data_IF_420907649830
#
_entry.id   IF_420907649830
#
_cell.length_a   1.000
_cell.length_b   1.000
_cell.length_c   1.000
_cell.angle_alpha   90.00
_cell.angle_beta   90.00
_cell.angle_gamma   90.00
#
_symmetry.space_group_name_H-M   'P 1'
#
loop_
_entity.id
_entity.type
_entity.pdbx_description
1 polymer ?
#
# COMPACT_ATOMS: atom_id res chain seq x y z
N UNK A 1 -14.29 -10.24 18.39
CA UNK A 1 -12.81 -10.61 16.99
C UNK A 1 -13.42 -11.73 16.47
N UNK A 2 -13.42 -11.14 15.02
CA UNK A 2 -13.23 -12.23 14.15
C UNK A 2 -12.31 -12.80 12.89
N UNK A 3 -11.62 -14.00 13.16
CA UNK A 3 -10.51 -14.39 12.82
C UNK A 3 -10.65 -14.59 11.62
N UNK A 4 -11.75 -14.91 10.79
CA UNK A 4 -11.47 -15.04 9.68
C UNK A 4 -12.11 -14.14 8.63
N UNK A 5 -12.48 -12.79 9.21
CA UNK A 5 -13.11 -12.24 8.24
C UNK A 5 -12.30 -10.81 7.54
N UNK A 6 -12.01 -10.80 6.04
CA UNK A 6 -11.61 -9.95 5.74
C UNK A 6 -12.00 -8.07 6.11
N UNK A 7 -11.12 -7.61 6.42
CA UNK A 7 -11.61 -5.82 6.80
C UNK A 7 -11.18 -4.94 5.29
N UNK A 8 -12.46 -4.53 5.02
CA UNK A 8 -11.78 -2.76 3.73
C UNK A 8 -11.48 -2.22 4.95
N UNK A 9 -10.38 -1.39 4.63
CA UNK A 9 -10.08 -0.08 5.29
C UNK A 9 -9.64 0.84 4.37
N UNK A 10 -11.01 1.72 4.67
CA UNK A 10 -10.67 3.07 3.36
C UNK A 10 -10.11 4.36 4.24
N UNK A 11 -9.44 4.65 3.24
CA UNK A 11 -8.77 6.44 3.54
C UNK A 11 -7.14 6.23 4.14
N UNK A 12 -6.47 4.91 3.69
CA UNK A 12 -5.18 5.27 3.87
C UNK A 12 -4.47 6.36 3.27
N UNK A 13 -3.66 7.08 3.92
CA UNK A 13 -2.77 8.10 3.32
C UNK A 13 -3.26 9.51 3.83
N UNK A 14 -3.51 10.90 3.01
CA UNK A 14 -3.52 12.10 3.43
C UNK A 14 -4.54 12.65 4.49
N UNK A 15 -5.44 11.73 4.49
CA UNK A 15 -6.69 12.30 5.32
C UNK A 15 -6.79 11.54 6.29
N UNK A 16 -5.34 11.37 7.14
CA UNK A 16 -4.94 11.01 8.85
C UNK A 16 -4.91 9.71 9.11
N UNK A 17 -5.24 8.45 8.35
CA UNK A 17 -4.91 7.07 8.65
C UNK A 17 -3.50 6.56 8.01
N UNK A 18 -2.57 6.74 9.53
CA UNK A 18 -1.27 6.14 9.76
C UNK A 18 -1.48 4.68 8.99
N UNK A 19 -0.03 4.03 8.74
CA UNK A 19 -0.28 2.58 8.87
C UNK A 19 0.06 1.95 10.06
N UNK A 20 0.29 2.72 11.01
CA UNK A 20 0.09 2.33 12.66
C UNK A 20 -1.70 1.88 12.85
N UNK A 21 -2.83 3.03 12.07
CA UNK A 21 -3.95 2.85 12.61
C UNK A 21 -4.65 1.67 11.58
N UNK A 22 -4.05 1.32 10.45
CA UNK A 22 -4.73 -0.05 9.91
C UNK A 22 -4.52 -1.38 10.69
N UNK A 23 -2.90 -1.31 11.48
CA UNK A 23 -2.28 -2.31 11.81
C UNK A 23 -3.16 -3.52 12.23
N UNK A 24 -4.16 -2.87 13.16
CA UNK A 24 -5.31 -4.29 13.96
C UNK A 24 -5.95 -4.80 12.87
N UNK A 25 -6.29 -4.10 11.43
CA UNK A 25 -7.17 -4.69 10.66
C UNK A 25 -6.26 -6.58 9.95
N UNK A 26 -5.21 -6.30 10.03
CA UNK A 26 -4.14 -7.38 9.55
C UNK A 26 -4.08 -8.67 10.41
N UNK A 27 -4.69 -10.03 10.15
CA UNK A 27 -3.59 -11.26 10.73
C UNK A 27 -2.55 -11.21 11.01
N UNK A 28 -2.13 -12.08 11.89
CA UNK A 28 -1.09 -12.00 12.31
C UNK A 28 -0.11 -12.71 11.13
N UNK A 29 -0.05 -13.52 9.74
CA UNK A 29 0.27 -13.74 8.92
C UNK A 29 0.15 -12.56 8.08
N UNK A 30 -0.16 -11.59 7.84
CA UNK A 30 -0.23 -10.52 7.07
C UNK A 30 -1.25 -10.13 6.05
N UNK A 31 -2.19 -11.12 6.11
CA UNK A 31 -3.49 -11.03 5.17
C UNK A 31 -4.46 -10.47 6.13
N UNK A 32 -5.64 -10.26 5.38
CA UNK A 32 -7.12 -10.38 6.23
C UNK A 32 -7.25 -8.77 6.16
N UNK A 33 -6.74 -7.86 5.86
CA UNK A 33 -6.76 -6.57 5.01
C UNK A 33 -7.00 -6.17 4.00
N UNK A 34 -8.24 -5.39 3.42
CA UNK A 34 -8.09 -4.81 1.84
C UNK A 34 -7.75 -3.18 2.22
N UNK A 35 -7.01 -2.79 2.21
CA UNK A 35 -6.27 -1.71 2.09
C UNK A 35 -6.51 -0.56 1.11
N UNK A 36 -7.66 0.67 0.49
CA UNK A 36 -7.70 1.38 -0.15
C UNK A 36 -7.00 2.43 -0.04
N UNK A 37 -6.21 2.84 -0.81
CA UNK A 37 -6.14 4.37 -1.17
C UNK A 37 -6.26 5.17 -2.61
N UNK A 38 -7.58 6.09 -2.94
CA UNK A 38 -7.42 6.22 -4.08
C UNK A 38 -7.00 7.75 -4.46
N UNK A 39 -7.57 8.69 -3.82
CA UNK A 39 -7.17 10.13 -4.25
C UNK A 39 -5.50 10.13 -4.20
N UNK A 40 -4.37 9.22 -3.60
CA UNK A 40 -3.44 9.93 -3.17
C UNK A 40 -2.60 8.85 -4.26
N UNK A 41 -3.34 7.85 -5.08
CA UNK A 41 -2.41 7.38 -6.30
C UNK A 41 -2.95 8.01 -7.47
N UNK A 42 -4.54 7.60 -7.94
CA UNK A 42 -4.69 8.07 -8.88
C UNK A 42 -4.35 9.71 -9.51
N UNK A 43 -4.07 10.36 -8.46
CA UNK A 43 -3.47 12.05 -8.34
C UNK A 43 -2.58 12.11 -7.74
N UNK A 44 -1.52 11.18 -8.17
CA UNK A 44 -0.22 10.82 -7.82
C UNK A 44 0.90 11.67 -8.82
N UNK A 45 -0.15 11.17 -10.05
CA UNK A 45 0.86 12.72 -11.41
C UNK A 45 0.44 14.09 -11.46
N UNK A 46 -0.05 14.35 -10.65
CA UNK A 46 -0.07 15.97 -9.91
C UNK A 46 0.50 16.29 -8.61
N UNK A 47 1.24 15.55 -7.67
CA UNK A 47 1.99 15.34 -6.86
C UNK A 47 3.72 15.48 -7.07
N UNK A 48 3.90 16.64 -6.42
CA UNK A 48 5.83 16.84 -6.83
C UNK A 48 6.71 16.03 -6.76
N UNK A 49 6.70 15.46 -5.04
CA UNK A 49 7.33 14.14 -5.06
C UNK A 49 7.38 13.22 -5.81
N UNK A 50 6.05 12.61 -6.29
CA UNK A 50 6.42 11.32 -7.18
C UNK A 50 6.19 11.66 -8.58
N UNK A 51 6.10 13.00 -9.21
CA UNK A 51 6.54 13.35 -10.57
C UNK A 51 8.19 13.77 -10.92
N UNK A 52 8.36 13.92 -9.56
CA UNK A 52 10.06 14.53 -9.73
C UNK A 52 10.83 13.44 -10.87
N UNK A 53 11.54 14.13 -11.76
CA UNK A 53 12.46 13.53 -12.93
C UNK A 53 11.53 13.12 -13.72
N UNK A 54 10.01 12.98 -13.61
CA UNK A 54 9.19 12.83 -14.84
C UNK A 54 8.87 13.82 -16.27
N UNK A 55 8.78 13.25 -17.27
CA UNK A 55 8.57 14.68 -18.51
C UNK A 55 7.03 14.12 -18.55
N UNK A 56 6.55 15.19 -19.01
CA UNK A 56 4.64 15.17 -19.28
C UNK A 56 4.51 14.36 -20.11
N UNK A 57 3.29 13.37 -19.60
CA UNK A 57 2.71 12.76 -19.90
C UNK A 57 3.04 10.86 -18.94
N UNK A 58 3.89 10.75 -18.60
CA UNK A 58 4.89 9.72 -17.89
C UNK A 58 3.98 9.71 -16.60
N UNK A 59 2.30 9.86 -16.43
CA UNK A 59 1.56 9.37 -15.16
C UNK A 59 1.45 8.38 -14.63
N UNK A 60 1.79 7.37 -15.59
CA UNK A 60 1.68 5.93 -15.00
C UNK A 60 2.62 5.63 -14.02
N UNK A 61 4.19 5.97 -14.17
CA UNK A 61 5.12 5.82 -13.73
C UNK A 61 4.97 6.58 -12.18
N UNK A 62 4.34 8.06 -11.65
CA UNK A 62 4.07 8.29 -10.82
C UNK A 62 2.79 7.78 -10.12
N UNK A 63 2.23 7.06 -10.96
CA UNK A 63 0.90 6.67 -10.21
C UNK A 63 1.68 5.36 -9.43
N UNK A 64 2.32 4.31 -10.19
CA UNK A 64 3.15 3.55 -9.85
C UNK A 64 4.13 3.39 -8.46
N UNK A 65 4.59 4.88 -8.14
CA UNK A 65 5.77 5.26 -7.62
C UNK A 65 4.56 5.11 -6.25
N UNK A 66 3.38 5.92 -6.51
CA UNK A 66 2.75 6.29 -5.27
C UNK A 66 2.27 4.87 -4.77
N UNK A 67 1.96 3.76 -5.31
CA UNK A 67 1.25 2.33 -5.43
C UNK A 67 2.35 1.63 -4.02
N UNK A 68 3.45 1.86 -4.69
CA UNK A 68 4.95 1.37 -3.79
C UNK A 68 4.98 1.81 -2.50
N UNK A 69 5.25 3.07 -2.79
CA UNK A 69 5.33 4.34 -1.37
C UNK A 69 3.75 3.83 -0.20
N UNK A 70 3.09 3.14 -0.89
CA UNK A 70 1.72 2.94 -0.02
C UNK A 70 2.02 1.25 0.28
N UNK A 71 2.48 0.61 -0.60
CA UNK A 71 2.87 -0.84 0.12
C UNK A 71 4.04 -1.01 1.11
N UNK A 72 4.85 0.05 0.82
CA UNK A 72 6.08 0.16 1.62
C UNK A 72 6.11 0.82 3.08
N UNK A 73 5.15 2.08 2.93
CA UNK A 73 4.65 2.08 4.61
C UNK A 73 3.37 0.89 5.04
N UNK A 74 2.44 0.36 4.31
CA UNK A 74 2.25 -0.53 5.08
C UNK A 74 3.04 -1.64 5.29
N UNK A 75 3.70 -2.17 4.43
CA UNK A 75 4.81 -2.88 5.37
C UNK A 75 5.92 -2.53 6.67
N UNK A 76 6.14 -1.77 6.45
CA UNK A 76 6.65 -0.63 7.84
C UNK A 76 6.00 -1.27 9.33
N UNK A 77 4.81 -1.06 9.18
CA UNK A 77 3.92 -0.65 10.23
C UNK A 77 2.78 -1.31 10.59
N UNK A 78 2.84 -2.81 9.36
CA UNK A 78 1.86 -3.74 9.83
C UNK A 78 2.45 -5.18 9.82
N UNK A 79 1.35 -5.84 10.27
CA UNK A 79 1.99 -7.48 9.73
C UNK A 79 2.36 -8.03 8.28
N UNK A 80 1.58 -6.71 7.11
CA UNK A 80 1.65 -7.31 5.56
C UNK A 80 3.21 -7.09 5.35
N UNK A 81 4.53 -7.10 6.15
CA UNK A 81 5.36 -6.38 5.83
C UNK A 81 6.43 -7.84 5.48
N UNK A 82 5.54 -8.79 6.60
CA UNK A 82 5.64 -10.44 5.92
C UNK A 82 6.33 -10.62 4.49
N UNK A 83 4.88 -10.51 3.82
CA UNK A 83 4.42 -10.88 2.09
C UNK A 83 5.85 -10.45 1.69
N UNK A 84 6.47 -9.81 1.61
CA UNK A 84 7.64 -9.14 1.25
C UNK A 84 8.72 -10.26 1.38
N UNK A 85 9.16 -11.07 2.26
CA UNK A 85 9.92 -12.16 2.52
C UNK A 85 9.51 -13.28 1.62
N UNK A 86 8.36 -13.45 1.04
CA UNK A 86 7.73 -14.60 0.49
C UNK A 86 7.59 -14.55 -1.29
N UNK A 87 7.75 -12.88 -1.37
CA UNK A 87 7.66 -12.76 -3.22
C UNK A 87 9.16 -13.57 -3.77
N UNK A 88 10.05 -13.99 -2.76
CA UNK A 88 11.22 -14.75 -3.41
C UNK A 88 10.94 -16.31 -3.53
N UNK A 89 9.98 -16.43 -2.95
CA UNK A 89 9.38 -18.02 -3.04
C UNK A 89 8.53 -18.33 -4.25
N UNK A 90 8.59 -17.67 -5.68
CA UNK A 90 7.79 -18.22 -6.89
C UNK A 90 8.65 -19.00 -7.18
N UNK A 91 7.80 -20.60 -8.07
CA UNK A 91 8.95 -21.55 -7.83
C UNK A 91 9.14 -21.54 -9.36
N UNK A 92 10.67 -22.62 -9.13
CA UNK A 92 11.47 -23.25 -10.31
C UNK A 92 9.96 -23.80 -11.44
N UNK A 93 9.84 -23.12 -12.21
CA UNK A 93 9.70 -23.79 -13.89
C UNK A 93 10.04 -23.21 -15.02
#
# INVERSE_FOLDING_TARGET
IMPHTWILVPGFGRQGGRASDVRGAFHPDGLGALVVSARDVIFAHSRPDMNAGLAAGQWQTAVERACRDMIDRLAADTPAGRLQSQDHAAPGV
#
